data_IF_605356990228
#
_entry.id   IF_605356990228
#
_cell.length_a   1.000
_cell.length_b   1.000
_cell.length_c   1.000
_cell.angle_alpha   90.00
_cell.angle_beta   90.00
_cell.angle_gamma   90.00
#
_symmetry.space_group_name_H-M   'P 1'
#
loop_
_entity.id
_entity.type
_entity.pdbx_description
1 polymer ?
#
# COMPACT_ATOMS: atom_id res chain seq x y z
N UNK A 1 -61.35 8.41 -27.90
CA UNK A 1 -60.71 8.51 -26.87
C UNK A 1 -60.42 7.16 -26.97
N UNK A 2 -61.28 5.88 -27.28
CA UNK A 2 -60.70 4.86 -27.63
C UNK A 2 -59.18 4.29 -28.45
N UNK A 3 -58.67 5.19 -28.99
CA UNK A 3 -57.69 4.88 -30.11
C UNK A 3 -56.02 5.59 -29.35
N UNK A 4 -55.98 6.42 -28.29
CA UNK A 4 -54.84 6.95 -27.71
C UNK A 4 -54.53 6.31 -26.48
N UNK A 5 -54.97 5.18 -26.31
CA UNK A 5 -54.84 4.28 -25.05
C UNK A 5 -53.61 3.37 -25.30
N UNK A 6 -54.25 2.49 -26.41
CA UNK A 6 -53.11 1.81 -26.87
C UNK A 6 -51.82 2.19 -27.41
N UNK A 7 -51.53 3.23 -27.56
CA UNK A 7 -50.79 4.18 -28.20
C UNK A 7 -49.80 4.80 -27.01
N UNK A 8 -50.14 5.14 -25.61
CA UNK A 8 -49.39 5.20 -24.45
C UNK A 8 -49.06 4.89 -23.44
N UNK A 9 -49.98 2.95 -23.78
CA UNK A 9 -48.93 1.95 -23.26
C UNK A 9 -48.16 1.35 -24.03
N UNK A 10 -48.09 1.00 -25.12
CA UNK A 10 -47.17 1.37 -25.94
C UNK A 10 -45.96 1.69 -25.77
N UNK A 11 -46.27 3.22 -25.73
CA UNK A 11 -44.75 4.09 -25.42
C UNK A 11 -43.98 4.07 -23.54
N UNK A 12 -45.05 3.77 -22.63
CA UNK A 12 -44.26 3.30 -21.42
C UNK A 12 -44.00 2.04 -21.86
N UNK A 13 -44.17 0.46 -21.96
CA UNK A 13 -43.73 -0.05 -22.73
C UNK A 13 -42.27 0.13 -23.02
N UNK A 14 -42.16 0.84 -23.82
CA UNK A 14 -40.98 1.32 -24.66
C UNK A 14 -39.85 2.03 -24.13
N UNK A 15 -40.41 2.72 -23.08
CA UNK A 15 -39.86 3.71 -22.22
C UNK A 15 -38.89 2.61 -20.98
N UNK A 16 -39.95 2.15 -20.44
CA UNK A 16 -39.50 1.02 -19.13
C UNK A 16 -38.44 0.08 -19.78
N UNK A 17 -38.59 -0.48 -21.42
CA UNK A 17 -37.71 -1.55 -21.91
C UNK A 17 -36.13 -0.18 -22.10
N UNK A 18 -36.17 0.71 -22.41
CA UNK A 18 -35.07 1.84 -22.46
C UNK A 18 -34.12 1.90 -20.93
N UNK A 19 -35.13 1.90 -19.91
CA UNK A 19 -34.59 2.53 -18.85
C UNK A 19 -33.94 0.85 -18.09
N UNK A 20 -34.49 -0.20 -19.01
CA UNK A 20 -33.65 -1.08 -18.26
C UNK A 20 -32.52 -1.95 -18.54
N UNK A 21 -32.66 -1.43 -20.14
CA UNK A 21 -31.01 -1.41 -20.97
C UNK A 21 -30.17 -0.23 -20.02
N UNK A 22 -30.76 0.67 -20.00
CA UNK A 22 -29.90 1.70 -19.05
C UNK A 22 -29.34 1.31 -18.04
N UNK A 23 -30.07 0.62 -17.19
CA UNK A 23 -29.89 0.06 -15.72
C UNK A 23 -28.89 -0.99 -15.94
N UNK A 24 -29.11 -1.78 -17.03
CA UNK A 24 -27.57 -3.10 -17.71
C UNK A 24 -26.40 -2.44 -18.09
N UNK A 25 -26.58 -1.52 -19.00
CA UNK A 25 -25.50 -0.72 -19.04
C UNK A 25 -24.91 0.02 -17.95
N UNK A 26 -25.28 0.53 -16.88
CA UNK A 26 -25.20 1.30 -15.67
C UNK A 26 -24.01 -0.06 -14.68
N UNK A 27 -24.66 -1.02 -14.71
CA UNK A 27 -24.02 -2.22 -13.81
C UNK A 27 -23.12 -2.75 -14.60
N UNK A 28 -23.00 -2.89 -16.08
CA UNK A 28 -22.03 -3.60 -16.76
C UNK A 28 -20.23 -2.35 -16.68
N UNK A 29 -20.65 -0.89 -16.66
CA UNK A 29 -20.15 -0.23 -16.87
C UNK A 29 -18.89 -0.19 -15.06
N UNK A 30 -20.10 -0.24 -14.41
CA UNK A 30 -19.81 -0.11 -12.56
C UNK A 30 -18.97 -1.65 -12.25
N UNK A 31 -19.19 -2.03 -13.18
CA UNK A 31 -18.69 -4.08 -12.77
C UNK A 31 -17.27 -3.77 -13.23
N UNK A 32 -17.15 -2.73 -14.95
CA UNK A 32 -15.88 -2.66 -15.14
C UNK A 32 -14.84 -2.23 -14.65
N UNK A 33 -15.79 -0.61 -14.25
CA UNK A 33 -14.67 0.15 -13.51
C UNK A 33 -14.35 -0.31 -11.72
N UNK A 34 -14.94 -1.18 -10.98
CA UNK A 34 -14.57 -1.45 -10.11
C UNK A 34 -13.35 -2.61 -10.38
N UNK A 35 -13.32 -3.41 -11.56
CA UNK A 35 -12.39 -4.34 -12.20
C UNK A 35 -11.11 -3.92 -12.29
N UNK A 36 -11.02 -2.65 -12.86
CA UNK A 36 -10.00 -1.45 -13.39
C UNK A 36 -9.57 -1.11 -11.72
N UNK A 37 -10.43 -0.43 -11.10
CA UNK A 37 -9.69 -0.20 -9.65
C UNK A 37 -9.05 -1.42 -8.81
N UNK A 38 -9.47 -2.49 -9.07
CA UNK A 38 -9.08 -3.43 -8.05
C UNK A 38 -7.44 -4.07 -8.89
N UNK A 39 -7.86 -3.38 -9.84
CA UNK A 39 -6.49 -4.30 -10.78
C UNK A 39 -5.29 -2.93 -10.57
N UNK A 40 -5.44 -1.98 -10.65
CA UNK A 40 -4.83 -0.50 -10.36
C UNK A 40 -4.56 -1.01 -8.77
N UNK A 41 -5.34 -0.97 -8.08
CA UNK A 41 -5.09 -1.77 -6.37
C UNK A 41 -3.92 -2.56 -6.54
N UNK A 42 -3.96 -3.90 -7.11
CA UNK A 42 -3.22 -4.93 -7.18
C UNK A 42 -1.70 -4.35 -7.73
N UNK A 43 -1.70 -3.54 -8.63
CA UNK A 43 -0.79 -3.50 -9.58
C UNK A 43 0.25 -2.31 -8.07
N UNK A 44 -0.85 -1.28 -7.57
CA UNK A 44 0.10 -0.15 -6.93
C UNK A 44 0.52 -1.14 -5.61
N UNK A 45 -0.22 -1.91 -4.68
CA UNK A 45 0.21 -2.53 -4.12
C UNK A 45 1.79 -3.89 -3.72
N UNK A 46 1.84 -4.40 -5.63
CA UNK A 46 2.64 -5.03 -5.85
C UNK A 46 4.21 -3.78 -5.97
N UNK A 47 3.92 -2.60 -6.23
CA UNK A 47 5.07 -1.81 -6.45
C UNK A 47 5.42 -1.38 -5.21
N UNK A 48 4.48 -1.27 -4.67
CA UNK A 48 5.05 -0.63 -3.28
C UNK A 48 5.40 -1.85 -2.35
N UNK A 49 4.94 -3.44 -2.67
CA UNK A 49 5.69 -4.28 -1.68
C UNK A 49 6.78 -4.54 -2.82
N UNK A 50 7.42 -4.00 -3.36
CA UNK A 50 8.61 -4.42 -4.27
C UNK A 50 9.75 -2.86 -3.75
N UNK A 51 9.19 -2.04 -4.09
CA UNK A 51 9.68 -0.31 -3.47
C UNK A 51 10.06 -0.74 -1.51
N UNK A 52 8.77 -1.59 -0.80
CA UNK A 52 9.58 -1.94 0.33
C UNK A 52 10.48 -2.92 1.24
N UNK A 53 10.73 -4.15 -0.15
CA UNK A 53 11.90 -4.49 -0.19
C UNK A 53 13.19 -3.88 -0.64
N UNK A 54 12.63 -2.91 -0.85
CA UNK A 54 14.14 -1.93 -1.44
C UNK A 54 14.68 -1.35 -0.10
N UNK A 55 13.19 -0.58 0.85
CA UNK A 55 13.76 0.03 1.97
C UNK A 55 14.19 -0.64 3.15
N UNK A 56 13.70 -1.79 3.31
CA UNK A 56 13.78 -3.26 3.74
C UNK A 56 15.66 -3.23 3.93
N UNK A 57 16.17 -3.27 2.61
CA UNK A 57 17.63 -3.51 2.40
C UNK A 57 18.32 -2.30 2.86
N UNK A 58 18.13 -1.36 2.38
CA UNK A 58 18.72 -0.10 2.70
C UNK A 58 18.72 0.01 4.17
N UNK A 59 17.32 -0.39 5.03
CA UNK A 59 17.53 -0.08 6.17
C UNK A 59 18.86 -1.24 6.96
N UNK A 60 18.69 -1.82 6.38
CA UNK A 60 19.59 -3.15 7.07
C UNK A 60 21.12 -2.97 7.00
N UNK A 61 21.52 -2.36 5.47
CA UNK A 61 22.84 -1.53 5.14
C UNK A 61 22.83 -0.53 6.36
N UNK A 62 22.11 0.29 6.36
CA UNK A 62 21.90 1.63 7.50
C UNK A 62 22.50 1.35 8.49
N UNK A 63 21.25 -0.10 9.34
CA UNK A 63 21.90 -0.45 10.39
C UNK A 63 23.38 -0.70 10.75
N UNK A 64 23.82 -1.84 9.78
CA UNK A 64 25.21 -2.42 9.90
C UNK A 64 25.88 -1.22 10.07
N UNK A 65 26.33 -0.40 8.79
CA UNK A 65 26.84 0.72 9.30
C UNK A 65 26.73 1.42 10.51
N UNK A 66 25.77 1.80 10.70
CA UNK A 66 25.73 2.49 12.00
C UNK A 66 26.25 1.63 13.36
N UNK A 67 25.90 0.46 12.98
CA UNK A 67 26.78 -0.52 14.08
C UNK A 67 28.52 -0.71 14.39
N UNK A 68 28.82 -0.19 13.31
CA UNK A 68 30.24 -0.19 12.78
C UNK A 68 30.49 0.90 13.48
N UNK A 69 29.79 2.33 13.03
CA UNK A 69 30.71 3.64 13.35
C UNK A 69 30.52 3.72 15.07
N UNK A 70 29.15 3.07 15.66
CA UNK A 70 29.45 2.82 17.23
C UNK A 70 30.02 2.55 18.39
N UNK A 71 30.61 0.79 17.01
CA UNK A 71 31.80 -0.11 18.21
C UNK A 71 32.75 0.90 17.50
N UNK A 72 33.25 1.81 16.91
CA UNK A 72 34.50 2.37 16.54
C UNK A 72 34.35 3.54 17.59
N UNK A 73 33.28 3.82 17.77
CA UNK A 73 33.03 5.72 18.51
C UNK A 73 33.21 4.80 20.16
N UNK A 74 32.77 3.67 20.49
CA UNK A 74 32.86 3.04 22.13
C UNK A 74 34.65 3.18 21.97
N UNK A 75 35.41 2.09 21.02
CA UNK A 75 36.34 2.54 20.96
C UNK A 75 37.55 3.43 21.69
N UNK A 76 36.99 4.52 20.62
CA UNK A 76 38.26 5.77 20.64
C UNK A 76 37.68 6.65 21.85
N UNK A 77 36.13 6.65 22.35
CA UNK A 77 35.99 7.25 23.39
C UNK A 77 36.82 6.30 25.04
N UNK A 78 37.14 5.29 24.94
CA UNK A 78 37.88 4.57 26.18
C UNK A 78 38.89 4.97 25.26
N UNK A 79 39.60 5.10 24.57
CA UNK A 79 40.88 5.61 24.32
C UNK A 79 41.07 6.99 24.55
N UNK A 80 40.03 7.97 25.22
CA UNK A 80 39.68 9.17 25.48
C UNK A 80 39.70 9.95 23.97
N UNK A 81 39.47 9.51 23.02
CA UNK A 81 39.67 10.28 21.59
C UNK A 81 38.84 11.47 21.53
N UNK A 82 37.68 10.95 21.96
CA UNK A 82 35.82 11.37 21.23
C UNK A 82 35.35 12.24 23.02
N UNK A 83 34.61 13.10 22.73
CA UNK A 83 33.72 13.41 23.85
C UNK A 83 32.39 11.83 23.77
N UNK A 84 31.99 12.08 25.24
CA UNK A 84 30.60 11.80 25.62
C UNK A 84 29.85 11.95 24.75
N UNK A 85 30.02 13.38 24.35
CA UNK A 85 28.57 13.95 23.16
C UNK A 85 28.93 12.88 21.93
N UNK A 86 29.85 12.96 21.50
CA UNK A 86 30.20 12.01 20.16
C UNK A 86 30.25 10.42 20.32
N UNK A 87 29.61 10.06 21.62
CA UNK A 87 29.30 8.58 21.57
C UNK A 87 27.98 8.55 21.32
N UNK A 88 27.29 9.78 22.42
CA UNK A 88 26.13 9.28 22.85
C UNK A 88 25.41 9.34 20.93
N UNK A 89 25.81 10.53 20.47
CA UNK A 89 25.31 11.21 18.81
C UNK A 89 25.57 9.20 18.06
N UNK A 90 26.37 8.78 18.16
CA UNK A 90 26.73 7.32 17.42
C UNK A 90 25.71 6.59 18.03
N UNK A 91 25.45 6.66 19.36
CA UNK A 91 24.72 5.71 19.69
C UNK A 91 23.09 5.88 19.30
N UNK A 92 22.73 7.34 18.99
CA UNK A 92 21.69 7.36 18.76
C UNK A 92 20.91 7.53 17.43
N UNK A 93 22.25 7.76 16.88
CA UNK A 93 22.05 7.45 15.49
C UNK A 93 21.84 5.53 15.44
N UNK A 94 22.41 4.88 15.81
CA UNK A 94 21.90 3.50 15.67
C UNK A 94 20.59 2.73 16.52
N UNK A 95 20.44 3.97 17.23
CA UNK A 95 18.75 3.02 18.00
C UNK A 95 17.72 3.77 16.65
N UNK A 96 18.19 5.13 16.13
CA UNK A 96 17.35 5.29 14.86
C UNK A 96 17.28 4.32 14.00
N UNK A 97 18.41 3.68 13.27
CA UNK A 97 18.58 3.16 12.50
C UNK A 97 18.00 2.20 12.72
N UNK A 98 17.99 1.14 13.99
CA UNK A 98 16.74 0.32 14.36
C UNK A 98 15.33 0.15 14.24
N UNK A 99 14.94 1.17 14.74
CA UNK A 99 14.03 1.98 15.17
C UNK A 99 13.33 1.94 13.43
N UNK A 100 14.01 2.07 12.42
CA UNK A 100 13.74 2.90 11.07
C UNK A 100 13.60 1.25 10.41
N UNK A 101 14.31 0.25 10.85
CA UNK A 101 14.17 -1.30 10.14
C UNK A 101 13.18 -1.64 10.77
N UNK A 102 12.83 -1.74 11.76
CA UNK A 102 11.48 -2.22 12.74
C UNK A 102 10.13 -1.35 11.93
N UNK A 103 10.35 -0.28 11.64
CA UNK A 103 9.39 0.17 10.81
C UNK A 103 9.07 0.01 9.45
N UNK A 104 9.93 -0.09 8.68
CA UNK A 104 10.07 -0.81 7.24
C UNK A 104 10.01 -1.85 7.33
N UNK A 105 10.12 -2.92 7.93
CA UNK A 105 9.65 -4.36 8.41
C UNK A 105 8.54 -4.52 8.78
N UNK A 106 7.67 -4.15 9.48
CA UNK A 106 6.46 -4.01 9.55
C UNK A 106 5.25 -2.88 8.18
N UNK A 107 5.74 -2.16 7.71
CA UNK A 107 5.36 -1.92 6.57
C UNK A 107 5.29 -3.14 5.47
N UNK A 108 6.32 -3.60 5.42
CA UNK A 108 6.03 -5.01 4.09
C UNK A 108 5.45 -5.85 4.55
N UNK A 109 5.46 -6.42 6.14
CA UNK A 109 4.57 -7.04 6.64
C UNK A 109 3.18 -6.96 6.47
N UNK A 110 2.63 -5.83 6.66
CA UNK A 110 1.45 -5.32 5.94
C UNK A 110 0.71 -4.92 4.56
N UNK A 111 2.10 -4.91 4.11
CA UNK A 111 1.95 -4.51 2.58
C UNK A 111 1.79 -6.23 2.15
N UNK A 112 2.48 -7.53 2.29
CA UNK A 112 2.36 -8.47 2.14
C UNK A 112 1.09 -9.16 2.35
N UNK A 113 0.64 -9.07 3.33
CA UNK A 113 -0.86 -9.49 4.09
C UNK A 113 -2.26 -8.76 3.09
N UNK A 114 -1.94 -7.32 2.82
CA UNK A 114 -2.76 -6.69 1.76
C UNK A 114 -2.78 -7.47 0.56
N UNK A 115 -1.57 -7.74 -0.09
CA UNK A 115 -1.49 -8.62 -1.48
C UNK A 115 -1.58 -9.67 -1.19
N UNK A 116 -1.69 -10.64 -0.08
CA UNK A 116 -2.37 -11.80 0.06
C UNK A 116 -3.81 -11.57 0.37
N UNK A 117 -4.52 -10.55 0.97
CA UNK A 117 -5.92 -10.53 0.72
C UNK A 117 -6.44 -10.29 -0.56
N UNK A 118 -6.12 -9.21 -1.52
CA UNK A 118 -6.17 -9.29 -2.72
C UNK A 118 -6.18 -10.71 -3.71
N UNK A 119 -5.12 -11.21 -3.26
CA UNK A 119 -4.84 -12.37 -4.37
C UNK A 119 -5.82 -13.48 -3.39
N UNK A 120 -6.51 -14.01 -2.64
CA UNK A 120 -6.97 -15.34 -2.12
C UNK A 120 -8.59 -14.89 -0.95
N UNK A 121 -8.64 -13.75 -1.35
CA UNK A 121 -9.69 -13.05 -0.15
C UNK A 121 -9.78 -13.18 1.17
N UNK A 122 -8.59 -13.40 2.15
CA UNK A 122 -8.91 -13.36 3.43
C UNK A 122 -7.80 -12.95 3.84
N UNK A 123 -7.89 -12.22 4.91
CA UNK A 123 -6.68 -11.88 6.26
C UNK A 123 -6.04 -12.73 6.37
N UNK A 124 -6.35 -14.06 6.44
CA UNK A 124 -5.95 -14.91 7.54
C UNK A 124 -4.83 -15.82 6.64
#
# INVERSE_FOLDING_TARGET
IGISFPLLSGLERLTHQRKQKLNLYRLKNEEELEKQQLYTDIEQTLLSLHAGFSEHQQALQQLEAEALVLKESERKWEEGLISVFQLMEARNRFISAKAELVRVRLQVEMMRKLEKYYREGTFL
#
